data_IF_777862273013
#
_entry.id   IF_777862273013
#
_cell.length_a   1.000
_cell.length_b   1.000
_cell.length_c   1.000
_cell.angle_alpha   90.00
_cell.angle_beta   90.00
_cell.angle_gamma   90.00
#
_symmetry.space_group_name_H-M   'P 1'
#
loop_
_entity.id
_entity.type
_entity.pdbx_description
1 polymer ?
#
# COMPACT_ATOMS: atom_id res chain seq x y z
N UNK A 1 29.01 -13.48 -4.12
CA UNK A 1 28.66 -13.40 -2.96
C UNK A 1 26.94 -14.25 -3.07
N UNK A 2 27.13 -15.74 -2.52
CA UNK A 2 25.74 -16.56 -2.78
C UNK A 2 24.91 -15.97 -2.12
N UNK A 3 23.04 -15.39 -2.46
CA UNK A 3 22.06 -14.87 -2.04
C UNK A 3 21.65 -15.52 -1.18
N UNK A 4 21.89 -17.12 -0.46
CA UNK A 4 21.68 -18.22 0.36
C UNK A 4 22.76 -19.52 0.45
N UNK A 5 22.59 -19.78 1.71
CA UNK A 5 23.60 -20.42 2.83
C UNK A 5 23.02 -22.02 2.72
N UNK A 6 22.07 -22.27 2.82
CA UNK A 6 21.66 -23.79 3.11
C UNK A 6 21.88 -24.54 2.14
N UNK A 7 21.91 -25.61 2.55
CA UNK A 7 22.08 -26.97 1.56
C UNK A 7 21.01 -26.76 0.06
N UNK A 8 20.28 -26.00 0.02
CA UNK A 8 19.37 -25.76 -0.85
C UNK A 8 19.27 -24.62 -1.49
N UNK A 9 20.50 -23.96 -1.44
CA UNK A 9 20.95 -22.60 -2.10
C UNK A 9 21.15 -22.27 -3.57
N UNK A 10 21.38 -23.70 -3.97
CA UNK A 10 21.59 -23.69 -5.72
C UNK A 10 19.86 -23.71 -5.97
N UNK A 11 18.99 -24.87 -5.31
CA UNK A 11 17.60 -24.39 -6.05
C UNK A 11 16.83 -23.14 -5.91
N UNK A 12 17.56 -22.52 -4.61
CA UNK A 12 16.77 -21.26 -4.29
C UNK A 12 16.83 -20.33 -5.69
N UNK A 13 18.30 -20.33 -5.88
CA UNK A 13 18.68 -19.36 -6.91
C UNK A 13 18.29 -19.99 -8.25
N UNK A 14 17.95 -20.50 -8.80
CA UNK A 14 17.39 -21.44 -9.33
C UNK A 14 16.35 -20.67 -9.68
N UNK A 15 15.13 -21.05 -9.02
CA UNK A 15 13.97 -20.58 -8.25
C UNK A 15 13.91 -18.94 -8.71
N UNK A 16 14.77 -18.43 -8.01
CA UNK A 16 14.49 -16.75 -8.02
C UNK A 16 14.93 -16.58 -9.49
N UNK A 17 15.58 -17.38 -10.72
CA UNK A 17 16.07 -16.73 -11.37
C UNK A 17 14.78 -17.38 -13.04
N UNK A 18 14.26 -18.76 -12.44
CA UNK A 18 13.14 -19.02 -13.57
C UNK A 18 12.12 -17.71 -12.90
N UNK A 19 11.55 -17.63 -11.65
CA UNK A 19 10.31 -16.68 -11.31
C UNK A 19 10.62 -15.40 -12.41
N UNK A 20 12.20 -14.99 -12.26
CA UNK A 20 12.21 -13.64 -12.78
C UNK A 20 12.32 -13.48 -14.54
N UNK A 21 12.78 -14.74 -14.94
CA UNK A 21 11.77 -14.85 -16.33
C UNK A 21 11.15 -14.85 -17.20
N UNK A 22 9.91 -15.95 -16.20
CA UNK A 22 8.20 -15.58 -15.85
C UNK A 22 7.55 -13.92 -15.85
N UNK A 23 8.65 -12.78 -15.63
CA UNK A 23 8.71 -11.86 -15.24
C UNK A 23 7.69 -11.44 -14.13
N UNK A 24 7.93 -12.29 -12.93
CA UNK A 24 7.36 -12.06 -11.55
C UNK A 24 8.23 -10.63 -10.87
N UNK A 25 7.67 -9.78 -10.29
CA UNK A 25 8.36 -9.72 -9.34
C UNK A 25 8.68 -10.52 -8.08
N UNK A 26 10.21 -9.97 -7.90
CA UNK A 26 11.03 -11.19 -6.89
C UNK A 26 11.32 -10.46 -5.50
N UNK A 27 11.21 -9.20 -5.17
CA UNK A 27 11.57 -8.95 -3.81
C UNK A 27 11.12 -9.43 -2.67
N UNK A 28 9.84 -9.25 -3.07
CA UNK A 28 8.74 -10.02 -1.57
C UNK A 28 8.91 -11.58 -1.67
N UNK A 29 9.35 -12.13 -2.57
CA UNK A 29 9.93 -13.70 -2.95
C UNK A 29 11.20 -13.95 -2.22
N UNK A 30 11.91 -13.40 -2.35
CA UNK A 30 13.37 -13.38 -2.00
C UNK A 30 13.35 -13.24 -0.37
N UNK A 31 12.64 -12.17 0.08
CA UNK A 31 12.71 -12.07 1.76
C UNK A 31 11.81 -13.58 1.86
N UNK A 32 11.19 -14.17 1.80
CA UNK A 32 10.35 -15.53 2.24
C UNK A 32 11.56 -16.40 1.76
N UNK A 33 12.09 -16.60 0.48
CA UNK A 33 13.12 -17.93 0.73
C UNK A 33 14.40 -17.78 1.48
N UNK A 34 15.19 -16.54 2.03
CA UNK A 34 15.76 -16.30 2.77
C UNK A 34 15.23 -16.65 3.81
N UNK A 35 14.36 -16.19 4.97
CA UNK A 35 13.60 -16.62 5.81
C UNK A 35 13.85 -18.15 5.99
N UNK A 36 13.22 -18.93 5.20
CA UNK A 36 13.82 -20.32 5.02
C UNK A 36 14.79 -21.12 5.29
N UNK A 37 15.83 -20.38 4.24
CA UNK A 37 17.56 -20.43 4.07
C UNK A 37 17.89 -20.24 5.01
N UNK A 38 17.52 -19.31 6.03
CA UNK A 38 18.04 -18.80 7.50
C UNK A 38 17.54 -20.22 8.36
N UNK A 39 16.49 -20.44 8.57
CA UNK A 39 15.94 -21.66 9.25
C UNK A 39 16.67 -22.62 8.96
N UNK A 40 16.70 -23.44 7.63
CA UNK A 40 17.59 -24.18 7.15
C UNK A 40 18.89 -24.37 8.47
N UNK A 41 19.87 -23.51 7.68
CA UNK A 41 20.90 -23.30 8.14
C UNK A 41 20.67 -23.43 9.69
N UNK A 42 20.01 -22.19 10.44
CA UNK A 42 19.88 -22.66 11.92
C UNK A 42 19.68 -23.74 12.87
N UNK A 43 18.62 -24.99 12.12
CA UNK A 43 18.10 -26.03 12.27
C UNK A 43 19.56 -26.65 11.95
N UNK A 44 20.39 -26.85 11.60
CA UNK A 44 21.59 -27.28 10.70
C UNK A 44 20.51 -28.97 9.40
N UNK A 45 19.55 -28.29 9.20
CA UNK A 45 18.71 -29.71 8.73
C UNK A 45 19.26 -29.78 7.43
N UNK A 46 19.39 -31.06 6.76
CA UNK A 46 19.32 -31.17 5.31
C UNK A 46 18.51 -31.93 4.94
N UNK A 47 18.74 -32.43 3.58
CA UNK A 47 17.37 -33.48 2.95
C UNK A 47 16.56 -33.92 3.46
N UNK A 48 16.81 -34.82 4.37
CA UNK A 48 16.00 -35.95 4.97
C UNK A 48 15.14 -35.02 6.03
N UNK A 49 15.29 -34.10 6.55
CA UNK A 49 14.76 -32.95 7.52
C UNK A 49 13.23 -32.12 6.58
N UNK A 50 13.11 -32.02 5.58
CA UNK A 50 12.50 -31.76 4.71
C UNK A 50 10.93 -32.10 4.87
N UNK A 51 10.65 -31.87 6.14
CA UNK A 51 9.21 -32.80 6.64
C UNK A 51 7.99 -31.87 6.78
N UNK A 52 6.63 -32.21 7.06
CA UNK A 52 5.70 -31.61 7.04
C UNK A 52 5.96 -30.76 8.45
N UNK A 53 6.51 -31.92 9.80
CA UNK A 53 6.69 -31.25 10.69
C UNK A 53 8.28 -30.11 11.09
N UNK A 54 9.07 -30.15 10.13
CA UNK A 54 10.26 -29.22 9.94
C UNK A 54 8.85 -28.04 9.83
N UNK A 55 7.97 -27.54 8.83
CA UNK A 55 7.38 -26.60 8.30
C UNK A 55 6.63 -26.18 9.49
N UNK A 56 5.63 -26.90 10.26
CA UNK A 56 5.38 -26.80 10.77
C UNK A 56 5.86 -25.96 12.26
N UNK A 57 7.36 -26.46 12.78
CA UNK A 57 7.73 -26.02 13.73
C UNK A 57 8.29 -24.61 13.09
N UNK A 58 9.27 -24.67 12.01
CA UNK A 58 9.27 -22.82 11.28
C UNK A 58 8.10 -21.72 11.30
N UNK A 59 6.43 -22.51 11.53
CA UNK A 59 5.18 -21.90 11.68
C UNK A 59 5.17 -21.73 12.73
N UNK A 60 5.47 -22.01 13.86
CA UNK A 60 5.42 -21.77 15.15
C UNK A 60 6.27 -21.33 15.44
N UNK A 61 7.37 -21.00 15.46
CA UNK A 61 8.81 -20.40 15.97
C UNK A 61 9.11 -18.74 15.37
N UNK A 62 7.81 -18.41 14.40
CA UNK A 62 8.23 -16.97 13.45
C UNK A 62 7.03 -16.41 14.75
N UNK A 63 7.89 -15.21 15.15
CA UNK A 63 6.57 -14.19 16.14
C UNK A 63 6.41 -13.21 15.49
N UNK A 64 5.89 -13.19 14.48
CA UNK A 64 5.21 -12.45 13.24
C UNK A 64 3.49 -12.50 13.50
N UNK A 65 3.08 -11.52 12.30
CA UNK A 65 1.52 -11.26 11.96
C UNK A 65 1.38 -12.89 11.49
N UNK A 66 0.64 -13.64 11.41
CA UNK A 66 -0.06 -14.86 11.01
C UNK A 66 -0.31 -14.69 9.06
N UNK A 67 -0.79 -13.28 8.84
CA UNK A 67 -0.98 -12.98 7.71
C UNK A 67 0.90 -13.05 6.99
N UNK A 68 1.93 -12.61 7.23
CA UNK A 68 2.83 -12.76 7.35
C UNK A 68 3.46 -14.33 6.84
N UNK A 69 3.12 -14.98 8.04
CA UNK A 69 3.47 -16.44 8.14
C UNK A 69 3.08 -17.10 7.13
N UNK A 70 1.46 -16.93 6.92
CA UNK A 70 0.79 -17.66 5.53
C UNK A 70 1.42 -17.17 3.97
N UNK A 71 1.84 -15.84 3.80
CA UNK A 71 2.80 -15.47 3.05
C UNK A 71 3.83 -16.38 2.73
N UNK A 72 4.82 -16.00 3.61
CA UNK A 72 6.46 -17.04 3.81
C UNK A 72 5.84 -18.43 3.46
N UNK A 73 5.06 -19.11 3.72
CA UNK A 73 4.30 -20.65 3.73
C UNK A 73 4.06 -20.77 2.14
N UNK A 74 3.14 -19.96 1.68
CA UNK A 74 2.66 -19.79 0.16
C UNK A 74 3.91 -19.39 -0.97
N UNK A 75 4.63 -19.18 -0.29
CA UNK A 75 6.06 -18.52 -1.25
C UNK A 75 6.68 -20.14 -0.95
N UNK A 76 6.99 -20.79 0.11
CA UNK A 76 7.49 -21.78 0.20
C UNK A 76 7.17 -22.98 -0.35
N UNK A 77 5.31 -23.06 -0.48
CA UNK A 77 4.78 -23.76 -0.92
C UNK A 77 4.98 -24.10 -2.38
N UNK A 78 4.81 -22.77 -3.06
CA UNK A 78 5.32 -22.63 -4.39
C UNK A 78 6.51 -23.28 -5.43
N UNK A 79 7.67 -22.91 -4.17
CA UNK A 79 8.99 -23.58 -4.11
C UNK A 79 8.78 -24.86 -4.45
N UNK A 80 8.01 -25.70 -3.21
CA UNK A 80 8.67 -27.36 -3.25
C UNK A 80 7.30 -27.63 -4.32
N UNK A 81 6.38 -26.92 -4.85
CA UNK A 81 5.99 -27.21 -6.19
C UNK A 81 6.47 -27.32 -7.94
N UNK A 82 7.87 -26.49 -7.49
CA UNK A 82 8.75 -25.96 -8.97
C UNK A 82 9.86 -27.48 -8.34
N UNK A 83 10.13 -28.10 -6.88
CA UNK A 83 10.89 -28.87 -6.78
C UNK A 83 10.43 -30.19 -6.95
N UNK A 84 9.39 -30.67 -7.30
CA UNK A 84 8.76 -31.19 -7.40
C UNK A 84 8.85 -31.51 -8.66
N UNK A 85 8.53 -30.11 -9.79
CA UNK A 85 8.00 -30.28 -11.36
C UNK A 85 9.56 -30.59 -11.51
N UNK A 86 10.82 -30.41 -11.02
CA UNK A 86 12.36 -30.62 -11.61
C UNK A 86 12.90 -31.85 -11.12
N UNK A 87 11.72 -33.03 -10.13
CA UNK A 87 12.35 -34.10 -9.72
C UNK A 87 13.57 -34.42 -8.24
N UNK A 88 13.18 -33.14 -8.11
CA UNK A 88 14.47 -32.71 -6.82
C UNK A 88 13.50 -33.49 -5.57
N UNK A 89 12.86 -32.99 -5.04
CA UNK A 89 11.78 -34.01 -4.48
C UNK A 89 10.73 -34.91 -5.35
N UNK A 90 10.09 -35.46 -4.07
CA UNK A 90 9.15 -36.50 -4.39
C UNK A 90 7.91 -35.90 -4.30
N UNK A 91 7.70 -35.23 -3.24
CA UNK A 91 6.43 -34.82 -2.69
C UNK A 91 6.65 -33.03 -2.26
N UNK A 92 5.57 -32.41 -1.83
CA UNK A 92 5.92 -30.96 -1.42
C UNK A 92 5.56 -30.80 0.31
N UNK A 93 6.48 -31.07 0.80
CA UNK A 93 5.97 -31.34 2.49
C UNK A 93 5.05 -29.75 3.22
N UNK A 94 5.11 -28.84 1.78
CA UNK A 94 3.62 -28.13 2.95
C UNK A 94 2.10 -28.30 2.38
N UNK A 95 1.80 -29.26 1.40
CA UNK A 95 1.13 -29.64 0.99
C UNK A 95 -0.21 -29.65 2.02
N UNK A 96 -0.40 -30.04 2.92
CA UNK A 96 -1.42 -29.88 4.01
C UNK A 96 -1.17 -28.96 4.82
N UNK A 97 -0.40 -28.56 5.11
CA UNK A 97 -0.01 -27.60 6.23
C UNK A 97 -1.30 -26.43 6.27
N UNK A 98 -2.47 -26.32 7.04
CA UNK A 98 -2.69 -25.25 6.94
C UNK A 98 -2.72 -23.95 7.37
N UNK A 99 -3.98 -23.02 7.14
CA UNK A 99 -3.43 -21.78 7.11
C UNK A 99 -3.87 -21.15 8.60
N UNK A 100 -2.97 -19.91 8.84
CA UNK A 100 -3.51 -20.01 10.18
C UNK A 100 -4.15 -18.60 9.92
N UNK A 101 -5.31 -18.54 10.96
CA UNK A 101 -6.37 -17.74 11.06
C UNK A 101 -5.96 -15.86 11.06
N UNK A 102 -6.14 -15.51 9.43
CA UNK A 102 -5.63 -13.87 9.53
C UNK A 102 -6.60 -13.48 10.87
N UNK A 103 -6.15 -12.14 11.52
CA UNK A 103 -6.79 -11.19 11.65
C UNK A 103 -7.76 -9.88 10.85
N UNK A 104 -9.07 -9.69 11.47
CA UNK A 104 -9.22 -8.89 10.81
C UNK A 104 -8.30 -7.39 10.54
N UNK A 105 -8.37 -7.02 9.68
CA UNK A 105 -7.89 -4.99 9.58
C UNK A 105 -8.61 -4.36 9.44
N UNK A 106 -8.85 -3.03 10.56
CA UNK A 106 -9.85 -1.91 9.92
C UNK A 106 -8.74 -0.65 9.67
N UNK A 107 -8.85 0.04 8.35
CA UNK A 107 -8.00 0.66 8.63
C UNK A 107 -8.29 2.09 8.95
N UNK A 108 -7.42 3.07 9.12
CA UNK A 108 -7.89 4.59 9.85
C UNK A 108 -8.07 5.33 8.82
N UNK A 109 -9.70 5.95 8.72
CA UNK A 109 -10.51 6.20 7.82
C UNK A 109 -10.36 8.52 8.50
N UNK A 110 -9.96 9.03 7.75
CA UNK A 110 -9.85 10.21 7.74
C UNK A 110 -11.54 11.09 7.26
N UNK A 111 -11.89 11.79 7.87
CA UNK A 111 -12.72 12.31 7.47
C UNK A 111 -12.60 13.39 6.77
N UNK A 112 -13.56 14.10 6.01
CA UNK A 112 -13.32 15.11 5.16
C UNK A 112 -12.46 16.25 5.70
N UNK A 113 -13.18 16.93 7.01
CA UNK A 113 -12.15 18.06 7.86
C UNK A 113 -11.05 17.90 8.01
N UNK A 114 -10.61 16.48 8.60
CA UNK A 114 -9.01 15.56 9.00
C UNK A 114 -8.33 15.67 7.42
N UNK A 115 -8.68 15.60 6.19
CA UNK A 115 -7.96 15.42 5.12
C UNK A 115 -7.45 17.10 4.86
N UNK A 116 -8.60 17.90 5.00
CA UNK A 116 -8.14 19.72 4.93
C UNK A 116 -7.27 19.81 5.52
N UNK A 117 -7.27 19.64 7.59
CA UNK A 117 -6.51 20.04 7.86
C UNK A 117 -5.07 19.21 7.92
N UNK A 118 -4.78 18.07 7.41
CA UNK A 118 -3.51 17.51 7.06
C UNK A 118 -2.88 17.79 6.09
N UNK A 119 -3.08 18.35 4.95
CA UNK A 119 -3.41 19.17 3.89
C UNK A 119 -2.14 20.25 4.35
N UNK A 120 -3.04 21.46 4.89
CA UNK A 120 -3.09 22.53 5.44
C UNK A 120 -1.43 22.52 6.60
N UNK A 121 -1.68 21.64 7.46
CA UNK A 121 -0.48 21.62 8.41
C UNK A 121 0.86 21.19 7.30
N UNK A 122 0.62 20.46 6.01
CA UNK A 122 1.83 19.76 5.48
C UNK A 122 2.07 20.72 4.39
N UNK A 123 0.92 22.21 4.51
CA UNK A 123 1.80 23.21 3.54
C UNK A 123 2.55 24.44 4.78
N UNK A 124 1.71 24.50 5.90
CA UNK A 124 2.04 24.99 7.15
C UNK A 124 4.00 24.61 7.01
N UNK A 125 4.27 23.62 6.74
CA UNK A 125 5.84 23.20 6.84
C UNK A 125 6.00 23.24 5.65
N UNK A 126 6.33 24.20 4.80
CA UNK A 126 6.87 24.43 3.55
C UNK A 126 7.78 25.80 4.27
N UNK A 127 9.18 25.04 3.94
CA UNK A 127 10.61 26.17 4.58
C UNK A 127 10.52 27.15 3.11
N UNK A 128 9.88 28.18 3.04
CA UNK A 128 9.79 29.09 1.91
C UNK A 128 11.06 30.28 1.52
N UNK A 129 12.01 29.97 2.10
CA UNK A 129 13.49 30.85 2.44
C UNK A 129 14.09 29.78 2.12
N UNK A 130 14.00 28.56 2.09
CA UNK A 130 15.26 27.52 1.36
C UNK A 130 15.55 26.84 0.31
N UNK A 131 16.29 26.89 0.38
CA UNK A 131 16.68 25.69 -0.97
C UNK A 131 15.98 24.37 -0.99
N UNK A 132 15.63 23.66 0.00
CA UNK A 132 14.58 22.79 0.07
C UNK A 132 13.16 22.73 -0.19
N UNK A 133 12.75 24.26 -0.43
CA UNK A 133 11.34 24.85 -0.47
C UNK A 133 10.64 23.91 -2.08
N UNK A 134 11.17 24.01 -2.78
CA UNK A 134 10.66 22.69 -3.83
C UNK A 134 10.74 21.54 -3.65
N UNK A 135 11.15 20.86 -2.59
CA UNK A 135 11.54 19.58 -2.49
C UNK A 135 10.18 19.57 -1.42
N UNK A 136 9.83 20.60 -0.35
CA UNK A 136 9.00 20.37 0.60
C UNK A 136 7.56 20.50 -0.24
N UNK A 137 7.84 21.35 -1.24
CA UNK A 137 6.59 21.68 -2.18
C UNK A 137 5.86 20.58 -3.05
N UNK A 138 7.08 19.75 -3.10
CA UNK A 138 6.98 18.44 -4.40
C UNK A 138 5.99 17.58 -3.27
N UNK A 139 6.85 17.78 -2.01
CA UNK A 139 6.23 16.35 -0.91
C UNK A 139 4.48 16.78 -0.63
N UNK A 140 4.20 18.22 -0.31
CA UNK A 140 2.74 18.58 -0.60
C UNK A 140 1.98 17.98 -1.19
N UNK A 141 2.23 18.30 -2.58
CA UNK A 141 1.66 17.91 -3.83
C UNK A 141 1.56 16.61 -3.82
N UNK A 142 2.17 15.40 -3.12
CA UNK A 142 2.89 14.28 -3.55
C UNK A 142 1.34 13.70 -2.70
N UNK A 143 1.38 14.40 -1.12
CA UNK A 143 0.15 14.21 -0.33
C UNK A 143 -0.42 14.78 -0.70
N UNK A 144 -1.27 15.63 -1.33
CA UNK A 144 -2.23 16.23 -1.84
C UNK A 144 -2.77 15.32 -3.11
N UNK A 145 -1.86 14.59 -3.88
CA UNK A 145 -2.41 13.49 -4.79
C UNK A 145 -2.86 12.47 -3.98
N UNK A 146 -2.56 11.73 -3.05
CA UNK A 146 -2.47 10.42 -2.34
C UNK A 146 -4.23 11.16 -1.77
N UNK A 147 -4.60 12.06 -1.06
CA UNK A 147 -5.49 12.38 -0.81
C UNK A 147 -6.69 12.93 -1.27
N UNK A 148 -6.40 13.65 -3.07
CA UNK A 148 -7.57 14.03 -3.33
C UNK A 148 -7.84 13.08 -4.50
N UNK A 149 -6.82 12.16 -5.17
CA UNK A 149 -6.92 10.94 -5.77
C UNK A 149 -6.82 10.01 -5.81
N UNK A 150 -6.91 9.40 -4.26
CA UNK A 150 -6.80 7.81 -3.97
C UNK A 150 -5.31 7.06 -4.22
N UNK A 151 -4.49 7.56 -4.87
CA UNK A 151 -3.16 7.66 -5.21
C UNK A 151 -2.56 6.20 -4.59
N UNK A 152 -1.76 5.09 -4.75
CA UNK A 152 -0.82 4.98 -3.66
C UNK A 152 0.60 5.22 -4.01
N UNK A 153 1.18 5.40 -2.87
CA UNK A 153 2.31 6.17 -2.34
C UNK A 153 3.42 6.16 -3.19
N UNK A 154 3.59 5.10 -4.22
CA UNK A 154 4.84 4.94 -5.52
C UNK A 154 4.15 5.53 -6.62
N UNK A 155 2.62 6.31 -6.87
CA UNK A 155 2.10 6.58 -8.05
C UNK A 155 2.58 7.92 -7.71
N UNK A 156 2.37 8.05 -7.25
CA UNK A 156 2.46 10.09 -7.45
C UNK A 156 4.04 10.23 -7.73
N UNK A 157 5.46 9.10 -7.06
CA UNK A 157 6.71 9.56 -7.38
C UNK A 157 7.01 9.10 -8.54
N UNK A 158 6.44 8.66 -9.57
CA UNK A 158 6.93 7.90 -10.77
C UNK A 158 6.12 8.47 -12.30
N UNK A 159 5.28 9.39 -11.49
CA UNK A 159 4.41 10.43 -13.00
C UNK A 159 5.55 11.31 -13.58
N UNK A 160 5.45 11.09 -14.50
CA UNK A 160 5.93 11.44 -15.73
C UNK A 160 5.54 13.28 -15.92
N UNK A 161 6.19 14.42 -16.25
CA UNK A 161 5.53 15.73 -16.80
C UNK A 161 3.96 14.92 -17.62
N UNK A 162 4.50 14.67 -19.06
CA UNK A 162 3.98 14.10 -19.57
C UNK A 162 2.57 12.92 -19.41
N UNK A 163 2.47 12.76 -18.18
CA UNK A 163 1.34 11.73 -17.50
C UNK A 163 0.38 12.65 -17.29
N UNK A 164 0.67 14.10 -17.19
CA UNK A 164 -0.41 15.22 -16.57
C UNK A 164 -1.40 15.94 -18.01
N UNK A 165 -1.92 15.70 -18.23
CA UNK A 165 -2.97 16.23 -19.26
C UNK A 165 -3.93 17.39 -18.75
N UNK A 166 -3.45 18.29 -18.88
CA UNK A 166 -4.10 19.15 -17.76
C UNK A 166 -5.58 19.89 -18.68
N UNK A 167 -5.79 19.86 -19.95
CA UNK A 167 -6.93 20.54 -21.05
C UNK A 167 -7.92 18.87 -20.68
N UNK A 168 -7.56 17.77 -20.89
CA UNK A 168 -8.70 17.00 -20.20
C UNK A 168 -8.40 16.31 -18.70
N UNK A 169 -8.05 17.34 -17.95
CA UNK A 169 -7.74 16.99 -16.11
C UNK A 169 -7.79 15.37 -15.83
N UNK A 170 -6.92 15.09 -16.54
CA UNK A 170 -6.51 13.51 -16.13
C UNK A 170 -4.71 13.31 -16.00
N UNK A 171 -4.47 11.88 -15.07
CA UNK A 171 -3.60 11.72 -15.02
C UNK A 171 -3.02 10.14 -15.38
N UNK A 172 -2.25 9.80 -15.79
CA UNK A 172 -1.87 8.57 -16.46
C UNK A 172 -0.69 8.14 -15.97
N UNK A 173 -1.36 6.65 -15.07
CA UNK A 173 -0.59 5.94 -13.99
C UNK A 173 -0.30 4.95 -14.88
N UNK A 174 1.37 5.04 -14.88
CA UNK A 174 1.91 3.57 -16.16
C UNK A 174 2.76 2.62 -14.47
N UNK A 175 2.79 1.63 -14.96
CA UNK A 175 4.02 0.67 -13.84
C UNK A 175 3.22 0.12 -12.71
N UNK A 176 2.01 -0.02 -12.99
CA UNK A 176 1.47 -0.49 -11.63
C UNK A 176 1.27 -1.58 -10.72
N UNK A 177 1.05 -1.88 -9.80
CA UNK A 177 1.87 -3.38 -9.46
C UNK A 177 1.35 -5.05 -10.19
N UNK A 178 -0.12 -4.45 -10.68
CA UNK A 178 -0.61 -5.71 -11.49
C UNK A 178 -0.24 -5.41 -13.37
N UNK A 179 0.74 -4.12 -13.63
CA UNK A 179 0.92 -3.93 -15.08
C UNK A 179 -0.36 -3.33 -16.17
N UNK A 180 -1.19 -2.90 -14.72
CA UNK A 180 -2.36 -2.37 -15.40
C UNK A 180 -2.78 -0.63 -15.74
N UNK A 181 -2.35 -0.30 -16.83
CA UNK A 181 -2.14 1.41 -16.97
C UNK A 181 -3.25 1.93 -16.75
N UNK A 182 -3.77 3.04 -16.41
CA UNK A 182 -5.19 3.79 -16.41
C UNK A 182 -4.94 5.29 -16.30
N UNK A 183 -5.79 6.02 -16.82
CA UNK A 183 -6.20 7.23 -16.95
C UNK A 183 -6.88 7.40 -15.72
N UNK A 184 -6.46 8.23 -15.00
CA UNK A 184 -7.68 9.18 -14.05
C UNK A 184 -8.63 10.20 -13.90
N UNK A 185 -9.37 10.47 -13.96
CA UNK A 185 -9.88 11.79 -14.00
C UNK A 185 -9.86 12.85 -12.36
N UNK A 186 -8.70 13.85 -12.68
CA UNK A 186 -8.93 14.59 -11.07
C UNK A 186 -9.66 16.17 -11.46
N UNK A 187 -9.93 16.25 -10.11
CA UNK A 187 -10.68 17.39 -9.45
C UNK A 187 -10.08 18.80 -10.39
N UNK A 188 -10.63 19.78 -10.56
CA UNK A 188 -9.68 21.29 -11.17
C UNK A 188 -9.44 21.15 -10.13
N UNK A 189 -9.38 21.55 -8.56
CA UNK A 189 -8.45 21.89 -7.50
C UNK A 189 -7.18 21.55 -7.75
N UNK A 190 -7.05 19.95 -8.22
CA UNK A 190 -5.94 19.24 -7.98
C UNK A 190 -5.03 19.88 -9.47
N UNK A 191 -5.70 20.08 -10.67
CA UNK A 191 -5.11 20.21 -11.79
C UNK A 191 -4.32 21.82 -11.44
N UNK A 192 -5.04 22.82 -11.16
CA UNK A 192 -4.45 24.13 -10.47
C UNK A 192 -3.58 24.22 -9.52
N UNK A 193 -3.74 22.81 -8.75
CA UNK A 193 -2.25 22.81 -8.14
C UNK A 193 -0.99 22.65 -8.74
N UNK A 194 -1.35 21.31 -9.59
CA UNK A 194 -0.11 21.01 -10.24
C UNK A 194 0.19 21.48 -11.41
N UNK A 195 -0.72 22.98 -11.81
CA UNK A 195 0.02 23.51 -12.43
C UNK A 195 0.42 24.96 -12.10
N UNK A 196 0.29 25.47 -10.72
CA UNK A 196 1.07 26.47 -10.11
C UNK A 196 2.47 25.91 -9.73
N UNK A 197 2.68 24.51 -9.34
CA UNK A 197 3.67 23.76 -8.66
C UNK A 197 4.61 23.19 -9.96
N UNK A 198 4.13 23.50 -11.05
CA UNK A 198 5.14 22.98 -12.12
C UNK A 198 5.69 24.65 -13.10
N UNK A 199 4.89 25.70 -12.67
CA UNK A 199 4.95 27.14 -12.64
C UNK A 199 6.03 27.56 -11.57
N UNK A 200 6.10 27.56 -10.60
CA UNK A 200 7.36 27.64 -9.77
C UNK A 200 8.33 26.94 -9.74
N UNK A 201 8.24 25.65 -10.19
CA UNK A 201 9.02 25.04 -10.34
C UNK A 201 10.47 25.32 -11.71
N UNK A 202 9.75 25.65 -12.63
CA UNK A 202 10.04 26.14 -13.80
C UNK A 202 10.70 27.55 -13.63
N UNK A 203 10.31 28.59 -12.57
CA UNK A 203 10.69 29.86 -12.36
C UNK A 203 11.70 29.20 -11.65
N UNK A 204 12.10 28.69 -10.77
CA UNK A 204 13.04 28.57 -9.58
C UNK A 204 14.25 27.17 -9.83
N UNK A 205 13.90 26.32 -10.88
CA UNK A 205 14.66 25.64 -11.30
C UNK A 205 15.07 25.68 -13.11
N UNK A 206 15.93 26.77 -13.16
CA UNK A 206 15.97 27.21 -14.82
C UNK A 206 17.03 25.99 -15.19
N UNK A 207 16.32 25.27 -16.23
CA UNK A 207 16.98 24.20 -17.12
C UNK A 207 16.84 22.90 -16.59
N UNK A 208 15.69 22.92 -15.76
CA UNK A 208 15.30 21.52 -15.47
C UNK A 208 14.85 20.16 -16.28
N UNK A 209 15.58 19.55 -16.14
CA UNK A 209 15.74 18.54 -17.31
C UNK A 209 15.10 17.16 -16.59
N UNK A 210 14.94 17.40 -15.39
CA UNK A 210 13.95 16.30 -14.62
C UNK A 210 12.79 15.69 -15.15
N UNK A 211 12.44 14.85 -15.74
CA UNK A 211 11.11 14.02 -16.50
C UNK A 211 10.04 14.20 -15.05
N UNK A 212 10.24 13.69 -14.14
CA UNK A 212 9.50 13.27 -13.33
C UNK A 212 8.62 14.75 -13.00
N UNK A 213 7.17 14.30 -13.01
CA UNK A 213 6.04 15.10 -12.32
C UNK A 213 6.43 16.06 -11.26
N UNK A 214 6.83 14.74 -9.98
CA UNK A 214 7.62 15.33 -8.33
C UNK A 214 8.70 14.98 -8.64
N UNK A 215 9.62 16.18 -7.82
CA UNK A 215 11.43 15.71 -8.02
C UNK A 215 11.67 16.19 -6.86
N UNK A 216 12.34 15.76 -6.08
CA UNK A 216 13.07 16.19 -4.99
C UNK A 216 14.32 17.24 -5.39
N UNK A 217 15.02 17.15 -6.54
CA UNK A 217 16.11 17.90 -7.10
C UNK A 217 15.78 17.78 -8.72
N UNK A 218 16.50 19.12 -9.15
CA UNK A 218 16.87 18.97 -10.69
C UNK A 218 16.98 17.68 -11.42
N UNK A 219 17.61 16.63 -10.30
CA UNK A 219 18.03 15.60 -11.55
C UNK A 219 17.71 13.87 -10.76
N UNK A 220 16.86 14.39 -9.72
CA UNK A 220 16.49 13.14 -8.88
C UNK A 220 15.09 13.17 -8.63
N UNK A 221 14.06 12.20 -8.85
CA UNK A 221 13.17 11.49 -8.03
C UNK A 221 12.89 11.82 -6.44
N UNK A 222 11.57 11.96 -6.02
CA UNK A 222 11.18 11.47 -4.83
C UNK A 222 11.43 9.88 -4.32
N UNK A 223 12.05 9.89 -2.43
CA UNK A 223 11.64 8.31 -2.44
C UNK A 223 10.60 8.73 -1.31
N UNK A 224 9.80 7.34 -1.02
CA UNK A 224 8.67 7.24 -0.28
C UNK A 224 8.78 7.55 1.48
N UNK A 225 10.27 7.04 1.64
CA UNK A 225 10.58 7.37 2.94
C UNK A 225 10.42 9.19 3.76
N UNK A 226 10.90 9.90 2.52
CA UNK A 226 10.68 11.29 2.68
C UNK A 226 9.19 12.12 2.48
N UNK A 227 8.37 11.16 1.65
CA UNK A 227 6.72 11.36 2.17
C UNK A 227 6.32 11.12 3.21
N UNK A 228 6.44 9.93 3.56
CA UNK A 228 6.43 9.10 5.29
C UNK A 228 6.31 9.94 6.13
N UNK A 229 7.71 10.58 6.18
CA UNK A 229 8.53 11.07 7.43
C UNK A 229 7.42 12.04 7.55
N UNK A 230 7.41 13.59 6.23
CA UNK A 230 6.20 14.49 6.56
C UNK A 230 4.81 14.37 6.17
N UNK A 231 4.34 13.19 5.95
CA UNK A 231 2.75 12.67 6.33
C UNK A 231 2.97 12.66 7.75
N UNK A 232 3.72 12.00 8.45
CA UNK A 232 3.69 11.69 10.15
C UNK A 232 4.24 12.81 10.71
N UNK A 233 4.57 13.46 10.45
CA UNK A 233 4.83 14.76 11.01
C UNK A 233 3.35 15.58 11.11
N UNK A 234 2.59 16.00 9.72
CA UNK A 234 1.48 16.39 9.49
C UNK A 234 0.21 15.80 10.11
N UNK A 235 0.33 14.20 10.45
CA UNK A 235 -0.70 13.86 11.50
C UNK A 235 -0.27 14.27 12.82
N UNK A 236 0.72 14.21 13.44
CA UNK A 236 1.21 14.29 14.67
C UNK A 236 0.47 16.04 15.21
N UNK A 237 0.85 17.16 13.77
CA UNK A 237 0.80 18.36 14.01
C UNK A 237 -1.22 18.62 13.97
N UNK A 238 -1.68 17.94 13.54
CA UNK A 238 -3.22 17.52 13.79
C UNK A 238 -3.79 16.91 14.70
N UNK A 239 -2.77 16.18 15.76
CA UNK A 239 -3.55 15.59 16.99
C UNK A 239 -3.41 14.23 17.18
N UNK A 240 -3.28 13.97 15.34
CA UNK A 240 -4.35 12.21 15.21
C UNK A 240 -3.36 11.03 15.17
N UNK A 241 -2.08 11.41 16.00
CA UNK A 241 -0.89 10.45 16.29
C UNK A 241 -1.39 9.63 16.73
N UNK A 242 -1.98 7.77 17.01
CA UNK A 242 -2.52 7.17 17.66
C UNK A 242 -1.73 5.39 17.21
N UNK A 243 -1.20 4.74 18.31
CA UNK A 243 -0.64 3.61 17.82
C UNK A 243 -1.63 2.58 17.22
N UNK A 244 -1.15 1.51 16.40
CA UNK A 244 -1.90 0.24 16.13
C UNK A 244 -2.75 -0.10 17.56
N UNK A 245 -4.00 -0.43 17.24
CA UNK A 245 -4.59 -1.65 18.56
C UNK A 245 -5.18 -2.58 18.09
N UNK A 246 -5.00 -3.72 18.99
CA UNK A 246 -5.85 -4.81 18.65
C UNK A 246 -6.43 -5.19 19.94
N UNK A 247 -8.21 -5.21 19.06
CA UNK A 247 -9.11 -5.79 19.98
C UNK A 247 -9.97 -6.95 19.28
N UNK A 248 -9.33 -8.27 20.37
CA UNK A 248 -9.72 -9.39 19.91
C UNK A 248 -9.52 -9.95 18.66
N UNK A 249 -10.06 -10.09 17.30
CA UNK A 249 -9.42 -10.91 16.56
C UNK A 249 -8.89 -9.48 15.27
N UNK A 250 -9.37 -8.03 15.61
CA UNK A 250 -9.45 -7.18 15.13
C UNK A 250 -8.21 -6.06 15.19
N UNK A 251 -7.68 -5.85 14.66
CA UNK A 251 -6.72 -4.87 14.57
C UNK A 251 -6.89 -3.31 13.52
N UNK A 252 -6.46 -2.67 14.34
CA UNK A 252 -6.86 -1.31 14.01
C UNK A 252 -5.86 -0.50 13.85
N UNK A 253 -5.62 0.25 12.10
CA UNK A 253 -4.70 0.53 11.56
C UNK A 253 -4.15 2.21 12.75
N UNK A 254 -2.65 2.42 12.52
CA UNK A 254 -2.42 3.90 12.96
C UNK A 254 -3.06 4.54 11.50
N UNK A 255 -2.57 5.70 11.48
CA UNK A 255 -2.69 6.51 10.21
C UNK A 255 -1.34 6.55 9.42
N UNK A 256 -1.80 6.07 8.07
CA UNK A 256 -0.37 5.86 7.20
C UNK A 256 -1.22 6.38 5.81
N UNK A 257 0.11 6.54 5.16
CA UNK A 257 -0.27 7.78 3.87
C UNK A 257 -1.24 6.55 2.73
N UNK A 258 -1.18 5.02 3.25
CA UNK A 258 -2.36 4.01 2.88
C UNK A 258 -3.62 4.31 3.14
N UNK A 259 -3.86 5.02 3.95
CA UNK A 259 -5.20 5.49 4.78
C UNK A 259 -6.15 6.57 4.15
N UNK A 260 -4.87 7.09 3.33
CA UNK A 260 -5.68 8.28 2.62
C UNK A 260 -6.69 8.19 1.28
N UNK A 261 -5.62 6.54 0.90
CA UNK A 261 -6.41 6.60 -0.03
C UNK A 261 -7.85 5.10 0.02
N UNK A 262 -7.74 4.88 1.04
CA UNK A 262 -8.88 4.11 1.98
C UNK A 262 -10.17 5.06 2.36
N UNK A 263 -9.74 6.07 2.85
CA UNK A 263 -10.48 7.17 3.15
C UNK A 263 -11.29 8.12 1.66
N UNK A 264 -9.85 8.09 0.83
CA UNK A 264 -10.82 8.75 -0.75
C UNK A 264 -11.86 7.87 -0.80
N UNK A 265 -11.29 6.47 -0.98
CA UNK A 265 -12.73 5.22 -1.65
C UNK A 265 -14.01 5.49 -0.60
N UNK A 266 -13.89 5.37 0.64
CA UNK A 266 -14.72 5.35 1.78
C UNK A 266 -15.52 6.46 1.57
N UNK A 267 -14.86 8.36 1.70
CA UNK A 267 -15.80 9.20 1.58
C UNK A 267 -16.09 9.66 0.37
N UNK A 268 -15.73 8.41 -0.50
CA UNK A 268 -16.41 9.00 -2.16
C UNK A 268 -17.86 7.75 -2.23
N UNK A 269 -18.04 7.00 -1.40
CA UNK A 269 -18.73 6.38 -1.33
C UNK A 269 -20.51 6.80 -0.35
N UNK A 270 -19.44 7.52 0.80
CA UNK A 270 -20.64 8.26 1.51
C UNK A 270 -21.34 9.04 0.90
N UNK A 271 -20.47 10.17 -0.26
CA UNK A 271 -20.75 11.01 -0.73
C UNK A 271 -22.15 11.11 -1.87
N UNK A 272 -22.10 9.51 -2.55
CA UNK A 272 -22.49 8.69 -3.63
C UNK A 272 -23.50 8.52 -3.01
N UNK A 273 -23.76 7.57 -1.79
CA UNK A 273 -25.05 7.75 -0.97
C UNK A 273 -25.47 8.74 -0.33
N UNK A 274 -25.32 10.09 0.07
CA UNK A 274 -25.56 10.96 0.13
C UNK A 274 -26.38 11.76 -0.75
N UNK A 275 -26.09 11.63 -1.95
CA UNK A 275 -26.70 11.86 -2.95
C UNK A 275 -27.72 10.71 -3.37
N UNK A 276 -28.43 10.04 -2.71
CA UNK A 276 -29.47 9.09 -3.05
C UNK A 276 -29.00 8.42 -4.20
N UNK A 277 -27.61 7.94 -4.55
CA UNK A 277 -27.21 6.52 -4.95
C UNK A 277 -26.48 5.83 -4.25
N UNK A 278 -26.36 4.52 -5.33
CA UNK A 278 -25.86 3.08 -4.89
C UNK A 278 -24.78 2.85 -4.39
N UNK A 279 -24.06 3.00 -3.47
CA UNK A 279 -22.63 2.66 -3.20
C UNK A 279 -22.52 1.96 -3.81
N UNK A 280 -22.83 0.39 -3.95
CA UNK A 280 -22.67 -1.01 -5.01
C UNK A 280 -22.46 -0.29 -6.10
N UNK A 281 -23.59 0.42 -7.05
CA UNK A 281 -23.13 0.67 -8.15
C UNK A 281 -22.43 1.47 -8.30
N UNK A 282 -21.54 2.12 -7.40
CA UNK A 282 -20.45 3.06 -7.73
C UNK A 282 -19.55 1.76 -7.74
N UNK A 283 -19.54 1.05 -7.51
CA UNK A 283 -17.71 -0.11 -6.57
C UNK A 283 -17.02 -0.54 -8.08
N UNK A 284 -17.92 -1.39 -9.41
CA UNK A 284 -16.92 -1.33 -10.38
C UNK A 284 -16.30 -0.19 -10.96
N UNK A 285 -16.55 1.13 -10.71
CA UNK A 285 -16.10 2.36 -11.54
C UNK A 285 -14.82 2.87 -10.26
N UNK A 286 -15.53 2.41 -8.91
CA UNK A 286 -14.34 2.61 -8.15
C UNK A 286 -13.08 2.15 -8.01
N UNK A 287 -13.15 0.95 -8.75
CA UNK A 287 -12.21 -0.18 -8.59
C UNK A 287 -11.73 0.02 -9.63
N UNK A 288 -12.13 -0.06 -10.55
CA UNK A 288 -11.25 0.76 -12.00
C UNK A 288 -10.40 1.90 -12.25
N UNK A 289 -10.80 2.79 -10.96
CA UNK A 289 -10.28 4.32 -10.38
C UNK A 289 -9.07 3.76 -9.94
N UNK A 290 -9.34 3.45 -9.11
CA UNK A 290 -8.23 2.69 -7.72
C UNK A 290 -7.13 1.80 -9.07
N UNK A 291 -7.56 1.28 -9.63
CA UNK A 291 -6.93 0.02 -10.49
C UNK A 291 -6.61 -0.92 -9.25
N UNK A 292 -7.64 -1.59 -8.65
CA UNK A 292 -7.91 -3.21 -8.44
C UNK A 292 -8.15 -3.75 -9.06
N UNK A 293 -7.10 -5.12 -8.57
CA UNK A 293 -7.03 -6.34 -9.41
C UNK A 293 -8.26 -7.30 -9.77
N UNK A 294 -8.63 -7.13 -8.04
CA UNK A 294 -10.05 -7.54 -7.91
C UNK A 294 -10.87 -7.04 -7.02
N UNK A 295 -12.47 -7.15 -7.72
CA UNK A 295 -13.51 -6.44 -6.96
C UNK A 295 -13.39 -6.88 -5.42
N UNK A 296 -13.59 -7.74 -4.59
CA UNK A 296 -13.07 -7.95 -3.64
C UNK A 296 -12.61 -7.11 -2.49
N UNK A 297 -11.28 -6.08 -3.05
CA UNK A 297 -10.94 -5.38 -2.41
C UNK A 297 -11.53 -3.98 -2.86
N UNK A 298 -12.23 -3.59 -3.61
CA UNK A 298 -13.02 -2.41 -3.29
C UNK A 298 -14.69 -2.40 -2.57
N UNK A 299 -14.61 -3.94 -1.87
CA UNK A 299 -16.28 -4.34 -2.00
C UNK A 299 -15.80 -3.83 -0.11
N UNK A 300 -14.91 -4.39 0.31
CA UNK A 300 -14.44 -3.80 1.40
C UNK A 300 -14.80 -2.69 2.26
N UNK A 301 -14.56 -1.80 1.56
CA UNK A 301 -15.00 -0.25 1.53
C UNK A 301 -16.61 -0.30 1.92
N UNK A 302 -17.57 -0.97 1.04
CA UNK A 302 -19.17 -1.01 1.75
C UNK A 302 -18.98 -1.34 3.52
N UNK A 303 -18.25 -2.51 3.82
CA UNK A 303 -18.43 -3.19 5.26
C UNK A 303 -17.98 -2.11 6.15
N UNK A 304 -17.03 -1.22 5.87
CA UNK A 304 -16.59 0.08 6.64
C UNK A 304 -17.91 1.03 6.85
N UNK A 305 -18.44 1.34 5.62
CA UNK A 305 -20.06 2.08 5.52
C UNK A 305 -20.91 1.59 6.63
N UNK A 306 -21.01 -0.20 6.58
CA UNK A 306 -22.01 -0.59 7.22
C UNK A 306 -21.74 -0.37 8.82
N UNK A 307 -20.91 -0.29 9.20
CA UNK A 307 -20.07 -0.56 10.59
C UNK A 307 -20.49 0.39 11.27
N UNK A 308 -20.32 1.64 10.63
CA UNK A 308 -20.68 3.15 10.72
C UNK A 308 -21.94 3.25 10.94
N UNK A 309 -22.50 2.94 9.90
CA UNK A 309 -23.85 2.80 10.24
C UNK A 309 -24.40 1.86 11.53
N UNK A 310 -23.99 0.85 11.93
CA UNK A 310 -24.54 0.37 12.97
C UNK A 310 -23.98 0.95 14.18
N UNK A 311 -22.94 1.09 14.12
CA UNK A 311 -22.18 2.31 15.52
C UNK A 311 -23.28 3.74 15.84
N UNK A 312 -23.78 4.16 14.37
CA UNK A 312 -24.54 5.19 14.80
C UNK A 312 -25.81 4.91 15.29
N UNK A 313 -26.44 3.82 14.83
CA UNK A 313 -27.71 3.13 15.31
C UNK A 313 -27.96 2.77 16.40
N UNK A 314 -26.28 2.21 17.14
CA UNK A 314 -26.79 2.19 18.74
C UNK A 314 -26.37 3.34 19.31
N UNK A 315 -25.69 3.93 18.73
CA UNK A 315 -25.45 5.68 19.41
C UNK A 315 -27.07 5.97 19.75
N UNK A 316 -27.64 6.11 18.34
CA UNK A 316 -29.24 6.18 18.55
C UNK A 316 -29.99 5.29 19.77
N UNK A 317 -30.44 4.69 19.29
CA UNK A 317 -30.57 3.59 20.94
C UNK A 317 -30.60 4.21 21.95
N UNK A 318 -29.06 4.21 22.19
CA UNK A 318 -28.09 4.60 23.47
C UNK A 318 -29.06 5.96 24.14
N UNK A 319 -29.37 6.78 23.24
CA UNK A 319 -29.66 8.56 23.34
C UNK A 319 -30.89 8.59 24.05
N UNK A 320 -31.85 7.76 22.97
CA UNK A 320 -33.15 7.35 23.19
C UNK A 320 -33.59 6.42 24.74
N UNK A 321 -32.50 5.74 25.05
CA UNK A 321 -32.66 5.32 26.66
C UNK A 321 -32.65 5.82 27.62
N UNK A 322 -32.15 7.81 27.38
CA UNK A 322 -31.49 8.59 28.15
C UNK A 322 -32.38 9.30 28.26
N UNK A 323 -33.54 9.66 27.53
CA UNK A 323 -35.00 10.73 27.56
C UNK A 323 -35.87 10.13 28.20
N UNK A 324 -36.35 10.85 29.68
CA UNK A 324 -37.56 9.97 30.29
C UNK A 324 -38.74 10.42 29.50
#
# INVERSE_FOLDING_TARGET
>A
MNRFESFLAPQLEDYMIYRRQLGYDTQSLCWALKTVDRYLVTQNAGPKDLTPAFFLSLQADLHTQNKSINRLLCCTRKLFEYLVRIEYCQDNPLRDIPWLPEENFIPFIFSPSQINELIQATCQRLRIYSKDFLKDLGCYMAILLLARCGMRIYEPLRLLREHFRADDKTLYIEKTKFKKDRLIPIPNSVVTEITNYLAVRRTLWCADTNAYLLAASKEKPFYDEFIRRRFHQAVSDIGLKCPRKTIGNTNIGAPTPHCLRHSFAVNTLKRIKAQGKSPQHALPVLAAYLGHSEYKHTAKYLKVLDAEHRHQLVNFINSQKHNP
#
